data_IF_366837149167
#
_entry.id   IF_366837149167
#
_cell.length_a   1.000
_cell.length_b   1.000
_cell.length_c   1.000
_cell.angle_alpha   90.00
_cell.angle_beta   90.00
_cell.angle_gamma   90.00
#
_symmetry.space_group_name_H-M   'P 1'
#
loop_
_entity.id
_entity.type
_entity.pdbx_description
1 polymer ?
#
# COMPACT_ATOMS: atom_id res chain seq x y z
N UNK A 1 -7.90 9.70 0.89
CA UNK A 1 -7.77 10.03 2.77
C UNK A 1 -8.69 9.40 3.70
N UNK A 2 -10.25 9.20 3.43
CA UNK A 2 -11.16 8.53 4.21
C UNK A 2 -11.01 6.68 4.50
N UNK A 3 -10.52 6.31 3.65
CA UNK A 3 -10.09 4.56 3.83
C UNK A 3 -8.83 4.42 4.81
N UNK A 4 -7.58 5.27 4.41
CA UNK A 4 -6.66 5.70 5.26
C UNK A 4 -6.69 5.71 6.88
N UNK A 5 -7.88 7.09 7.11
CA UNK A 5 -8.77 7.16 8.43
C UNK A 5 -9.01 6.26 9.47
N UNK A 6 -9.76 5.59 8.42
CA UNK A 6 -10.66 4.72 8.73
C UNK A 6 -9.62 3.10 8.98
N UNK A 7 -8.32 2.69 8.19
CA UNK A 7 -7.34 2.07 8.60
C UNK A 7 -6.76 2.26 9.88
N UNK A 8 -6.34 3.49 10.53
CA UNK A 8 -5.42 4.07 11.84
C UNK A 8 -6.81 3.64 12.69
N UNK A 9 -8.33 3.97 12.37
CA UNK A 9 -8.94 3.76 13.73
C UNK A 9 -9.22 2.90 14.01
N UNK A 10 -8.85 1.67 12.98
CA UNK A 10 -9.90 0.04 13.53
C UNK A 10 -8.45 -0.51 13.65
N UNK A 11 -7.36 -0.09 13.60
CA UNK A 11 -5.45 -0.42 14.13
C UNK A 11 -6.21 -0.58 16.00
N UNK A 12 -5.56 -1.64 16.34
CA UNK A 12 -5.54 -1.75 18.14
C UNK A 12 -4.43 -1.65 18.57
N UNK A 13 -3.66 -0.73 19.37
CA UNK A 13 -4.71 0.70 19.74
C UNK A 13 -5.13 1.28 18.63
N UNK A 14 -5.72 2.01 18.10
CA UNK A 14 -5.88 3.13 17.49
C UNK A 14 -5.26 4.27 17.76
N UNK A 15 -4.37 4.30 15.89
CA UNK A 15 -3.53 5.13 15.67
C UNK A 15 -3.86 6.34 15.09
N UNK A 16 -2.72 7.86 15.83
CA UNK A 16 -3.52 8.83 15.39
C UNK A 16 -2.58 9.21 14.43
N UNK A 17 -2.61 10.94 13.67
CA UNK A 17 -2.04 10.56 12.64
C UNK A 17 -0.59 11.21 12.89
N UNK A 18 -0.19 11.79 13.85
CA UNK A 18 0.79 11.80 15.09
C UNK A 18 1.87 10.80 15.52
N UNK A 19 0.90 9.89 15.25
CA UNK A 19 1.66 8.12 15.55
C UNK A 19 1.99 7.33 14.88
N UNK A 20 1.33 7.96 13.73
CA UNK A 20 1.72 7.33 11.95
C UNK A 20 2.91 7.44 11.72
N UNK A 21 3.43 5.99 10.48
CA UNK A 21 5.01 6.47 10.25
C UNK A 21 4.80 5.71 9.08
N UNK A 22 6.21 5.74 8.60
CA UNK A 22 6.19 5.09 7.34
C UNK A 22 5.54 3.44 7.25
N UNK A 23 6.35 2.69 8.13
CA UNK A 23 6.03 1.15 8.34
C UNK A 23 4.36 1.60 8.59
N UNK A 24 3.44 2.20 9.17
CA UNK A 24 2.03 1.45 9.03
C UNK A 24 1.74 2.18 7.50
N UNK A 25 2.16 3.17 7.02
CA UNK A 25 1.65 3.00 5.50
C UNK A 25 2.33 1.87 4.73
N UNK A 26 3.30 1.49 4.65
CA UNK A 26 3.51 0.30 4.32
C UNK A 26 2.70 -1.20 4.41
N UNK A 27 2.18 -0.91 5.94
CA UNK A 27 1.21 -1.90 6.00
C UNK A 27 -0.09 -1.83 5.48
N UNK A 28 -0.59 -0.15 5.58
CA UNK A 28 -1.62 -0.08 4.45
C UNK A 28 -1.80 -0.28 3.26
N UNK A 29 -0.62 -0.12 2.69
CA UNK A 29 -0.31 -0.39 1.22
C UNK A 29 -0.72 -2.11 0.98
N UNK A 30 0.37 -2.58 1.98
CA UNK A 30 0.19 -4.44 1.71
C UNK A 30 -1.18 -5.01 1.67
N UNK A 31 -2.22 -3.89 3.03
CA UNK A 31 -3.72 -4.65 2.63
C UNK A 31 -4.29 -4.34 2.04
N UNK A 32 -3.95 -3.09 0.84
CA UNK A 32 -4.45 -2.66 -0.22
C UNK A 32 -4.33 -3.94 -0.99
N UNK A 33 -3.26 -4.76 -1.52
CA UNK A 33 -3.06 -6.01 -2.46
C UNK A 33 -4.25 -7.14 -2.25
N UNK A 34 -4.51 -7.38 -1.04
CA UNK A 34 -5.58 -8.38 -1.16
C UNK A 34 -6.76 -7.71 -2.02
N UNK A 35 -7.11 -6.44 -2.22
CA UNK A 35 -8.18 -5.97 -3.18
C UNK A 35 -7.31 -5.74 -4.49
N UNK A 36 -6.39 -6.29 -5.05
CA UNK A 36 -5.41 -6.04 -5.85
C UNK A 36 -6.90 -6.95 -6.92
N UNK A 37 -6.66 -6.58 -8.75
CA UNK A 37 -6.60 -7.25 -9.63
C UNK A 37 -5.62 -8.12 -10.29
N UNK A 38 -4.59 -7.98 -9.98
CA UNK A 38 -3.04 -8.50 -10.50
C UNK A 38 -2.82 -9.75 -9.58
N UNK A 39 -2.62 -10.91 -10.19
CA UNK A 39 -1.85 -12.02 -9.73
C UNK A 39 -0.48 -12.38 -9.76
N UNK A 40 0.04 -12.17 -8.75
CA UNK A 40 1.76 -11.94 -9.19
C UNK A 40 1.82 -13.60 -8.64
N UNK A 41 2.37 -14.10 -10.04
CA UNK A 41 2.92 -15.87 -9.63
C UNK A 41 4.08 -16.02 -9.01
N UNK A 42 3.94 -16.63 -7.84
CA UNK A 42 5.76 -17.01 -7.46
C UNK A 42 6.52 -18.26 -8.14
N UNK A 43 7.95 -17.88 -8.13
CA UNK A 43 8.32 -18.93 -9.42
C UNK A 43 8.27 -20.25 -9.14
N UNK A 44 7.64 -20.74 -8.17
CA UNK A 44 7.34 -22.51 -7.61
C UNK A 44 5.53 -22.55 -8.41
N UNK A 45 5.16 -21.23 -8.74
CA UNK A 45 3.71 -21.42 -8.62
C UNK A 45 3.98 -22.21 -10.08
N UNK A 46 2.78 -23.20 -10.22
CA UNK A 46 2.73 -23.98 -11.59
C UNK A 46 2.27 -23.67 -12.97
N UNK A 47 1.46 -21.97 -12.19
CA UNK A 47 1.12 -21.15 -13.91
C UNK A 47 2.20 -20.05 -14.27
N UNK A 48 3.44 -20.31 -13.21
CA UNK A 48 4.25 -18.86 -13.41
C UNK A 48 4.36 -18.80 -15.19
N UNK A 49 4.52 -17.89 -15.29
CA UNK A 49 4.69 -17.32 -16.97
C UNK A 49 3.89 -17.57 -17.39
N UNK A 50 2.63 -18.29 -17.16
CA UNK A 50 1.62 -18.81 -17.81
C UNK A 50 0.07 -17.24 -18.33
N UNK A 51 -0.30 -16.68 -19.50
CA UNK A 51 -1.00 -15.70 -19.76
C UNK A 51 -2.45 -15.98 -19.19
N UNK A 52 -3.24 -17.00 -19.34
CA UNK A 52 -4.26 -17.44 -18.89
C UNK A 52 -4.35 -18.78 -18.35
N UNK A 53 -3.80 -18.71 -17.10
CA UNK A 53 -4.31 -20.11 -16.03
C UNK A 53 -5.08 -20.45 -16.27
N UNK A 54 -5.16 -22.11 -16.28
CA UNK A 54 -6.41 -22.91 -16.06
C UNK A 54 -7.14 -23.27 -15.07
N UNK A 55 -6.62 -22.72 -13.91
CA UNK A 55 -7.22 -22.84 -12.23
C UNK A 55 -6.72 -21.70 -11.83
N UNK A 56 -7.14 -21.57 -10.44
CA UNK A 56 -6.94 -20.51 -9.02
C UNK A 56 -5.43 -21.34 -8.76
N UNK A 57 -4.67 -20.22 -7.98
CA UNK A 57 -3.44 -20.86 -7.46
C UNK A 57 -3.27 -19.82 -5.78
N UNK A 58 -2.70 -20.01 -5.10
CA UNK A 58 -2.56 -19.47 -3.64
C UNK A 58 -1.61 -18.32 -3.94
N UNK A 59 -1.12 -18.11 -4.96
CA UNK A 59 -0.39 -16.98 -5.56
C UNK A 59 -0.88 -15.59 -4.77
N UNK A 60 -0.13 -14.72 -4.25
CA UNK A 60 -1.04 -13.10 -3.80
C UNK A 60 -1.29 -12.63 -4.95
N UNK A 61 -2.87 -11.60 -4.67
CA UNK A 61 -3.04 -10.34 -5.47
C UNK A 61 -2.43 -9.16 -4.80
N UNK A 62 -1.86 -8.23 -5.79
CA UNK A 62 -1.21 -6.97 -5.83
C UNK A 62 -1.66 -5.93 -6.68
N UNK A 63 -1.74 -4.74 -5.89
CA UNK A 63 -2.18 -3.63 -6.80
C UNK A 63 -1.19 -3.06 -7.78
N UNK A 64 -1.60 -2.90 -8.88
CA UNK A 64 -0.88 -2.15 -9.80
C UNK A 64 0.05 -1.03 -9.18
N UNK A 65 1.68 -1.17 -9.75
CA UNK A 65 2.82 -0.15 -9.58
C UNK A 65 2.20 1.39 -9.80
N UNK A 66 1.94 1.61 -10.97
CA UNK A 66 1.29 3.10 -10.73
C UNK A 66 -0.31 3.39 -10.04
N UNK A 67 -0.78 2.83 -9.31
CA UNK A 67 -1.63 2.95 -8.53
C UNK A 67 -1.79 2.87 -7.15
N UNK A 68 -0.58 2.25 -6.51
CA UNK A 68 0.13 2.70 -5.02
C UNK A 68 0.74 3.97 -5.66
N UNK A 69 1.38 4.64 -6.53
CA UNK A 69 2.49 5.44 -6.68
C UNK A 69 1.39 6.55 -6.79
N UNK A 70 0.59 6.79 -7.68
CA UNK A 70 -0.38 8.12 -7.32
C UNK A 70 -1.43 7.86 -6.09
N UNK A 71 -1.44 6.42 -5.53
CA UNK A 71 -2.58 6.88 -4.36
C UNK A 71 -1.42 7.48 -3.43
N UNK A 72 0.27 7.39 -3.10
CA UNK A 72 0.84 7.94 -2.06
C UNK A 72 0.94 9.29 -2.75
N UNK A 73 1.03 9.48 -3.89
CA UNK A 73 0.75 10.83 -4.01
C UNK A 73 -0.25 12.09 -3.80
N UNK A 74 -1.67 10.86 -3.90
CA UNK A 74 -2.50 11.86 -3.26
C UNK A 74 -2.94 11.74 -1.73
N UNK A 75 -2.32 10.39 -1.44
CA UNK A 75 -2.22 10.49 0.05
C UNK A 75 -1.12 11.66 0.81
N UNK A 76 -0.01 12.04 0.13
CA UNK A 76 0.75 13.26 0.65
C UNK A 76 0.33 14.33 0.23
N UNK A 77 -0.74 14.58 -0.64
CA UNK A 77 -1.02 16.20 -0.08
C UNK A 77 -2.39 16.41 0.53
N UNK A 78 -3.35 15.23 0.38
CA UNK A 78 -4.63 14.80 1.56
C UNK A 78 -4.02 15.14 2.88
N UNK A 79 -2.65 14.70 3.64
CA UNK A 79 -2.21 15.06 4.45
C UNK A 79 -1.68 16.34 5.08
N UNK A 80 -1.15 17.42 4.07
CA UNK A 80 -0.71 18.44 3.79
C UNK A 80 -2.06 19.39 4.24
N UNK A 81 -2.87 18.98 3.45
CA UNK A 81 -4.16 19.86 3.13
C UNK A 81 -5.41 20.08 4.50
N UNK A 82 -4.75 18.65 5.37
CA UNK A 82 -5.53 18.00 6.82
C UNK A 82 -4.38 18.53 8.11
N UNK A 83 -3.85 19.80 7.59
CA UNK A 83 -2.73 20.44 8.90
C UNK A 83 -1.73 19.87 8.75
N UNK A 84 -1.06 18.94 8.63
CA UNK A 84 -0.01 17.69 8.56
C UNK A 84 0.95 18.51 8.09
N UNK A 85 2.12 18.44 9.01
CA UNK A 85 3.70 19.15 8.57
C UNK A 85 4.30 18.64 7.75
N UNK A 86 4.97 19.00 6.54
CA UNK A 86 5.47 18.20 5.13
C UNK A 86 7.00 17.56 5.92
N UNK A 87 7.36 18.06 6.83
CA UNK A 87 8.62 16.98 7.45
C UNK A 87 8.31 15.74 8.19
N UNK A 88 6.99 15.78 8.81
CA UNK A 88 6.21 14.69 9.30
C UNK A 88 5.55 13.78 8.73
N UNK A 89 5.69 14.08 7.22
CA UNK A 89 4.55 13.16 6.40
C UNK A 89 4.98 12.26 6.44
N UNK A 90 3.69 10.87 6.64
CA UNK A 90 4.46 9.44 6.98
C UNK A 90 4.52 8.83 5.56
N UNK A 91 3.76 9.81 4.53
CA UNK A 91 3.76 8.99 2.61
C UNK A 91 4.89 10.07 2.35
N UNK A 92 5.93 10.49 2.99
CA UNK A 92 7.35 11.11 2.59
C UNK A 92 8.27 10.63 2.95
N UNK A 93 8.20 9.39 4.08
CA UNK A 93 8.93 8.26 4.52
C UNK A 93 10.23 8.13 3.59
N UNK A 94 11.66 7.72 4.04
CA UNK A 94 12.44 6.59 3.05
C UNK A 94 11.71 5.46 2.69
N UNK A 95 11.42 4.94 3.76
CA UNK A 95 10.91 3.56 3.69
C UNK A 95 9.65 3.05 2.47
N UNK A 96 9.01 4.17 2.86
CA UNK A 96 8.12 4.36 1.73
C UNK A 96 8.07 4.50 -0.12
N UNK A 97 9.44 5.16 0.21
CA UNK A 97 10.14 5.70 -1.27
C UNK A 97 10.59 4.45 -1.69
N UNK A 98 11.23 3.60 -0.76
CA UNK A 98 12.08 2.22 -1.67
C UNK A 98 10.94 0.97 -1.50
N UNK A 99 10.38 1.10 -0.86
CA UNK A 99 8.87 0.02 -1.02
C UNK A 99 8.68 0.42 -2.71
N UNK A 100 8.10 1.51 -3.12
CA UNK A 100 7.86 2.12 -4.43
C UNK A 100 8.74 1.84 -5.50
N UNK A 101 10.20 1.56 -5.23
CA UNK A 101 11.43 1.41 -6.15
C UNK A 101 11.69 0.14 -6.39
N UNK A 102 11.61 -0.97 -5.30
CA UNK A 102 11.73 -2.55 -5.54
C UNK A 102 10.43 -3.41 -5.33
N UNK A 103 9.55 -3.18 -5.83
CA UNK A 103 8.85 -4.00 -6.44
C UNK A 103 8.59 -4.06 -7.97
#
# INVERSE_FOLDING_TARGET
>A
WNTFGQYLRNHRPPLTLSRCSGAHVLEFLRYLDQFGKTKVHNPPCPFFGHPNPPGPCPCPLRQAWGSLDALIGRLRAAYEENGGPPESNPFAARAVRLFLREL
#
